data_IF_926757129367
#
_entry.id   IF_926757129367
#
_cell.length_a   1.000
_cell.length_b   1.000
_cell.length_c   1.000
_cell.angle_alpha   90.00
_cell.angle_beta   90.00
_cell.angle_gamma   90.00
#
_symmetry.space_group_name_H-M   'P 1'
#
loop_
_entity.id
_entity.type
_entity.pdbx_description
1 polymer ?
#
# COMPACT_ATOMS: atom_id res chain seq x y z
N UNK A 1 3.42 22.12 -13.60
CA UNK A 1 3.47 20.52 -13.12
C UNK A 1 2.68 20.47 -12.43
N UNK A 2 2.08 19.10 -12.19
CA UNK A 2 1.16 18.58 -11.59
C UNK A 2 1.73 18.53 -9.93
N UNK A 3 0.80 18.76 -9.09
CA UNK A 3 0.86 18.39 -7.85
C UNK A 3 0.90 16.94 -7.60
N UNK A 4 1.79 15.93 -7.26
CA UNK A 4 1.68 14.98 -7.06
C UNK A 4 1.53 13.87 -5.87
N UNK A 5 0.20 14.74 -5.28
CA UNK A 5 -0.49 14.50 -4.13
C UNK A 5 0.11 15.62 -3.04
N UNK A 6 -0.07 15.57 -1.53
CA UNK A 6 -0.24 16.48 -0.79
C UNK A 6 0.37 16.45 0.39
N UNK A 7 1.16 17.55 0.62
CA UNK A 7 1.87 16.63 2.09
C UNK A 7 1.30 17.73 3.00
N UNK A 8 1.20 16.63 4.35
CA UNK A 8 0.78 17.56 5.51
C UNK A 8 1.74 16.93 6.59
N UNK A 9 2.53 17.95 7.30
CA UNK A 9 3.25 17.72 8.00
C UNK A 9 4.23 16.70 7.42
N UNK A 10 4.49 15.24 7.81
CA UNK A 10 5.49 14.09 7.44
C UNK A 10 4.31 13.24 6.67
N UNK A 11 3.70 13.49 6.23
CA UNK A 11 3.05 12.50 5.49
C UNK A 11 2.57 13.01 4.33
N UNK A 12 2.90 12.63 2.96
CA UNK A 12 2.10 12.52 1.43
C UNK A 12 0.65 11.79 1.19
N UNK A 13 -0.19 12.56 1.20
CA UNK A 13 -1.74 11.91 0.73
C UNK A 13 -1.42 11.64 -1.13
N UNK A 14 -1.05 10.45 -1.88
CA UNK A 14 -1.17 10.33 -3.20
C UNK A 14 -2.15 9.00 -3.51
N UNK A 15 -2.68 8.64 -4.86
CA UNK A 15 -3.52 8.45 -5.16
C UNK A 15 -2.36 7.04 -5.37
N UNK A 16 -1.05 6.87 -5.79
CA UNK A 16 -0.42 5.94 -6.06
C UNK A 16 -0.09 5.12 -7.60
N UNK A 17 -0.50 5.94 -8.93
CA UNK A 17 0.04 5.66 -9.68
C UNK A 17 1.41 6.36 -10.06
N UNK A 18 1.88 7.41 -9.75
CA UNK A 18 3.35 7.87 -9.54
C UNK A 18 4.49 7.57 -8.54
N UNK A 19 5.50 7.32 -8.97
CA UNK A 19 6.80 7.44 -7.70
C UNK A 19 6.90 8.78 -7.06
N UNK A 20 6.39 9.19 -6.05
CA UNK A 20 7.13 10.44 -5.65
C UNK A 20 8.50 10.94 -5.94
N UNK A 21 8.59 12.41 -6.05
CA UNK A 21 10.42 13.00 -6.09
C UNK A 21 10.47 12.45 -4.59
N UNK A 22 12.02 12.22 -5.16
CA UNK A 22 13.33 12.57 -4.11
C UNK A 22 13.21 13.58 -3.28
N UNK A 23 12.83 15.20 -3.41
CA UNK A 23 12.56 16.18 -2.96
C UNK A 23 11.37 15.83 -2.02
N UNK A 24 11.15 14.54 -1.42
CA UNK A 24 10.03 14.43 -0.38
C UNK A 24 10.45 13.11 0.40
N UNK A 25 11.99 13.13 0.23
CA UNK A 25 12.90 11.97 0.84
C UNK A 25 12.04 12.16 2.40
N UNK A 26 12.34 13.36 3.21
CA UNK A 26 12.09 13.78 4.32
C UNK A 26 10.29 12.98 5.07
N UNK A 27 9.58 12.33 4.32
CA UNK A 27 8.23 11.93 4.55
C UNK A 27 8.31 10.92 5.55
N UNK A 28 8.14 10.75 6.81
CA UNK A 28 7.38 9.39 7.68
C UNK A 28 6.60 8.75 7.17
N UNK A 29 5.65 9.15 6.54
CA UNK A 29 4.31 8.28 6.31
C UNK A 29 3.17 8.35 4.94
N UNK A 30 3.25 7.57 4.01
CA UNK A 30 2.67 8.03 2.57
C UNK A 30 1.10 7.11 3.03
N UNK A 31 0.32 7.68 2.73
CA UNK A 31 -1.06 7.40 2.66
C UNK A 31 -1.83 7.27 1.07
N UNK A 32 -1.85 6.35 0.57
CA UNK A 32 -2.35 5.94 -0.69
C UNK A 32 -3.53 5.40 -1.01
N UNK A 33 -4.14 4.95 -2.30
CA UNK A 33 -5.40 4.36 -2.61
C UNK A 33 -4.94 3.95 -4.13
N UNK A 34 -5.05 3.56 -5.19
CA UNK A 34 -4.72 3.00 -6.45
C UNK A 34 -5.57 1.78 -6.26
N UNK A 35 -4.48 0.45 -5.36
CA UNK A 35 -4.26 -0.81 -5.05
C UNK A 35 -5.97 -1.16 -4.64
N UNK A 36 -6.35 -0.72 -4.20
CA UNK A 36 -8.02 -1.03 -3.84
C UNK A 36 -7.93 -2.79 -2.65
N UNK A 37 -7.26 -2.45 -1.88
CA UNK A 37 -7.12 -4.30 -1.40
C UNK A 37 -8.30 -4.76 -0.56
N UNK A 38 -8.42 -5.87 -1.15
CA UNK A 38 -9.03 -6.92 -0.87
C UNK A 38 -8.53 -8.26 -0.38
N UNK A 39 -9.26 -9.15 1.02
CA UNK A 39 -8.85 -10.01 1.57
C UNK A 39 -9.22 -11.33 0.24
N UNK A 40 -8.66 -12.17 -0.23
CA UNK A 40 -8.81 -13.08 -1.12
C UNK A 40 -7.86 -14.53 -0.53
N UNK A 41 -7.99 -15.64 -0.13
CA UNK A 41 -8.25 -16.80 0.25
C UNK A 41 -8.84 -17.79 -0.03
N UNK A 42 -8.46 -18.67 -0.90
CA UNK A 42 -9.62 -19.98 -0.93
C UNK A 42 -10.34 -20.86 0.28
N UNK A 43 -11.60 -20.63 0.25
CA UNK A 43 -12.34 -21.54 1.25
C UNK A 43 -12.20 -20.43 2.54
N UNK A 44 -12.31 -18.88 2.31
CA UNK A 44 -12.25 -18.22 3.51
C UNK A 44 -13.90 -17.27 3.55
N UNK A 45 -14.34 -17.42 4.76
CA UNK A 45 -15.70 -17.10 5.10
C UNK A 45 -15.23 -15.42 4.82
N UNK A 46 -14.11 -14.93 4.70
CA UNK A 46 -13.54 -13.01 4.73
C UNK A 46 -13.49 -13.03 3.37
N UNK A 47 -13.77 -13.56 2.37
CA UNK A 47 -13.26 -13.02 1.09
C UNK A 47 -13.44 -12.35 0.37
N UNK A 48 -13.48 -11.28 -0.22
CA UNK A 48 -13.98 -9.86 -1.01
C UNK A 48 -14.03 -8.97 0.04
N UNK A 49 -13.48 -9.22 1.74
CA UNK A 49 -13.63 -7.68 2.60
C UNK A 49 -12.57 -7.39 2.17
N UNK A 50 -13.02 -5.79 1.93
CA UNK A 50 -12.35 -4.48 2.21
C UNK A 50 -11.16 -4.75 3.08
N UNK A 51 -9.83 -4.07 2.77
CA UNK A 51 -8.76 -3.92 4.03
C UNK A 51 -7.98 -3.17 3.97
N UNK A 52 -7.61 -2.20 4.90
CA UNK A 52 -6.28 -1.57 5.05
C UNK A 52 -4.78 -2.42 4.86
N UNK A 53 -4.18 -2.17 4.48
CA UNK A 53 -2.21 -2.41 4.34
C UNK A 53 -1.69 -1.58 5.22
N UNK A 54 -0.82 -1.97 6.16
CA UNK A 54 0.01 -0.94 6.99
C UNK A 54 1.50 -1.79 5.91
N UNK A 55 2.10 -0.65 6.06
CA UNK A 55 3.45 -1.25 5.63
C UNK A 55 4.85 -0.47 6.46
N UNK A 56 5.57 -1.25 7.31
CA UNK A 56 6.92 -0.45 7.10
C UNK A 56 7.98 -0.67 6.65
N UNK A 57 8.75 0.41 5.97
CA UNK A 57 9.85 -0.44 4.82
C UNK A 57 10.89 0.64 5.06
N UNK A 58 12.21 -0.12 4.76
CA UNK A 58 13.26 0.66 4.79
C UNK A 58 13.47 1.84 3.82
N UNK A 59 13.03 3.00 4.48
CA UNK A 59 13.14 4.33 3.36
C UNK A 59 14.18 4.07 2.48
N UNK A 60 15.47 3.99 2.48
CA UNK A 60 16.53 3.99 1.79
C UNK A 60 16.34 3.47 0.64
N UNK A 61 15.77 2.04 0.57
CA UNK A 61 15.33 0.99 -0.59
C UNK A 61 13.85 2.07 -1.37
N UNK A 62 13.60 3.27 -1.21
CA UNK A 62 12.43 3.26 -1.97
C UNK A 62 12.78 4.99 -1.60
N UNK A 63 13.59 5.68 -1.01
CA UNK A 63 14.61 6.86 -1.29
C UNK A 63 16.00 6.93 -1.78
N UNK A 64 16.57 6.73 -2.34
CA UNK A 64 18.55 6.41 -2.27
C UNK A 64 18.67 7.99 -1.82
N UNK A 65 19.98 7.34 -0.44
CA UNK A 65 20.51 8.83 0.05
C UNK A 65 20.06 8.98 1.36
N UNK A 66 18.54 8.10 1.41
CA UNK A 66 17.80 8.50 3.08
C UNK A 66 18.52 7.00 4.24
N UNK A 67 17.67 7.28 5.08
CA UNK A 67 18.22 6.51 6.14
C UNK A 67 17.00 6.27 7.24
N UNK A 68 16.50 4.83 7.26
CA UNK A 68 15.03 4.98 8.32
C UNK A 68 13.67 4.01 7.79
N UNK A 69 12.99 4.40 8.74
CA UNK A 69 11.79 3.74 8.35
C UNK A 69 10.52 4.53 7.60
N UNK A 70 9.92 4.00 6.78
CA UNK A 70 9.08 4.97 5.90
C UNK A 70 7.52 4.11 6.19
N UNK A 71 6.17 4.63 6.98
CA UNK A 71 4.91 3.99 6.53
C UNK A 71 4.21 3.76 5.38
N UNK A 72 4.28 2.87 4.67
CA UNK A 72 2.81 3.33 3.27
C UNK A 72 1.94 2.43 3.77
N UNK A 73 0.64 3.41 3.78
CA UNK A 73 -0.61 3.02 4.14
C UNK A 73 -1.45 2.79 2.77
N UNK A 74 -2.07 1.58 2.63
CA UNK A 74 -3.04 1.43 1.59
C UNK A 74 -4.18 1.54 1.64
N UNK A 75 -5.14 2.17 1.57
CA UNK A 75 -7.05 2.37 1.71
C UNK A 75 -7.10 1.37 1.03
N UNK A 76 -8.58 1.04 0.96
CA UNK A 76 -9.68 0.00 -0.04
C UNK A 76 -9.89 1.29 0.03
N UNK A 77 -10.73 1.03 -1.34
CA UNK A 77 -12.18 1.53 -2.19
C UNK A 77 -13.26 1.92 -1.20
N UNK A 78 -13.73 3.30 -0.81
CA UNK A 78 -14.86 3.40 -0.36
C UNK A 78 -16.25 3.46 -0.69
N UNK A 79 -15.81 3.22 -1.87
CA UNK A 79 -17.28 3.14 -2.73
C UNK A 79 -17.65 1.61 -2.43
N UNK A 80 -19.15 1.81 -2.32
CA UNK A 80 -19.73 0.57 -1.74
C UNK A 80 -20.39 0.35 -3.13
N UNK A 81 -20.64 0.65 -4.47
CA UNK A 81 -21.32 0.33 -5.59
C UNK A 81 -20.16 0.32 -6.56
N UNK A 82 -18.97 0.51 -6.52
CA UNK A 82 -18.33 -0.28 -7.02
C UNK A 82 -18.01 -1.61 -7.26
N UNK A 83 -18.20 -2.41 -8.24
CA UNK A 83 -18.45 -3.62 -7.49
C UNK A 83 -16.63 -4.17 -7.85
N UNK A 84 -16.78 -4.96 -7.00
CA UNK A 84 -15.72 -5.70 -6.58
C UNK A 84 -15.26 -6.57 -7.50
N UNK A 85 -14.99 -6.22 -8.73
CA UNK A 85 -14.93 -7.56 -9.67
C UNK A 85 -13.66 -7.63 -9.48
N UNK A 86 -13.66 -9.24 -9.78
CA UNK A 86 -12.90 -10.05 -9.51
C UNK A 86 -11.69 -10.58 -10.50
N UNK A 87 -11.44 -8.97 -10.89
CA UNK A 87 -10.33 -8.93 -12.30
C UNK A 87 -9.15 -9.61 -11.85
N UNK A 88 -9.05 -10.85 -12.78
CA UNK A 88 -7.65 -11.42 -13.22
C UNK A 88 -6.97 -10.52 -13.87
N UNK A 89 -7.40 -9.67 -14.19
CA UNK A 89 -6.30 -8.48 -14.90
C UNK A 89 -5.24 -7.95 -13.80
N UNK A 90 -3.82 -7.99 -14.13
CA UNK A 90 -2.75 -7.59 -13.38
C UNK A 90 -3.14 -6.50 -12.79
N UNK A 91 -3.70 -6.23 -11.91
CA UNK A 91 -2.90 -4.61 -11.19
C UNK A 91 -2.44 -3.77 -11.50
N UNK A 92 -2.41 -2.56 -12.00
CA UNK A 92 -0.98 -1.63 -11.97
C UNK A 92 -0.40 -1.99 -10.33
N UNK A 93 0.81 -2.54 -10.11
CA UNK A 93 1.27 -2.51 -9.58
C UNK A 93 1.81 -1.20 -8.61
N UNK A 94 1.28 -0.08 -7.50
CA UNK A 94 1.36 0.79 -7.66
C UNK A 94 3.05 1.09 -7.64
N UNK A 95 4.26 1.94 -8.35
CA UNK A 95 5.37 2.21 -8.85
C UNK A 95 6.04 2.16 -7.44
N UNK A 96 5.26 2.71 -6.17
CA UNK A 96 6.18 2.77 -4.87
C UNK A 96 5.99 0.69 -4.62
N UNK A 97 4.89 0.61 -4.61
CA UNK A 97 4.92 -1.07 -3.85
C UNK A 97 5.74 -1.94 -4.94
N UNK A 98 5.52 -1.51 -5.93
CA UNK A 98 6.75 -2.49 -7.19
C UNK A 98 8.17 -2.43 -6.04
N UNK A 99 8.42 -1.16 -5.92
CA UNK A 99 9.65 -0.66 -5.66
C UNK A 99 9.68 -1.88 -4.25
N UNK A 100 8.99 -1.54 -3.72
CA UNK A 100 9.00 -1.84 -2.33
C UNK A 100 9.17 -3.80 -2.21
N UNK A 101 8.21 -4.06 -3.40
CA UNK A 101 8.44 -5.69 -3.48
C UNK A 101 9.52 -6.39 -3.75
N UNK A 102 10.57 -5.37 -5.01
CA UNK A 102 11.64 -5.71 -5.79
C UNK A 102 12.79 -5.68 -4.96
N UNK A 103 12.81 -4.36 -4.22
CA UNK A 103 14.24 -4.29 -3.51
C UNK A 103 14.03 -4.81 -2.12
N UNK A 104 13.22 -5.54 -1.41
CA UNK A 104 13.09 -6.54 -0.70
C UNK A 104 13.13 -5.35 0.87
N UNK A 105 12.21 -4.42 0.36
CA UNK A 105 12.59 -3.46 1.41
C UNK A 105 11.08 -3.20 2.48
N UNK A 106 10.30 -4.82 2.15
CA UNK A 106 9.34 -4.56 3.51
C UNK A 106 9.94 -5.28 4.91
N UNK A 107 10.13 -4.55 5.69
CA UNK A 107 10.33 -4.97 6.99
C UNK A 107 9.03 -5.66 7.96
N UNK A 108 7.74 -5.12 7.73
CA UNK A 108 6.44 -5.51 8.76
C UNK A 108 5.10 -5.17 7.98
N UNK A 109 4.51 -5.97 7.60
CA UNK A 109 3.27 -5.23 7.24
C UNK A 109 2.05 -6.13 7.88
N UNK A 110 1.07 -5.17 7.65
CA UNK A 110 -0.07 -5.55 8.45
C UNK A 110 -1.45 -5.56 7.38
N UNK A 111 -2.45 -6.61 7.39
CA UNK A 111 -3.48 -6.51 6.70
C UNK A 111 -5.13 -6.60 7.77
N UNK A 112 -6.06 -5.24 7.68
CA UNK A 112 -6.98 -5.08 8.78
C UNK A 112 -8.31 -5.11 8.04
N UNK A 113 -9.18 -5.42 8.59
CA UNK A 113 -10.49 -5.01 8.13
C UNK A 113 -11.28 -3.89 8.50
N UNK A 114 -12.49 -2.91 8.06
CA UNK A 114 -12.61 -2.06 8.28
C UNK A 114 -13.52 -1.80 9.83
N UNK A 115 -13.51 -2.88 10.19
CA UNK A 115 -13.94 -2.93 11.87
C UNK A 115 -13.18 -3.42 12.40
N UNK A 116 -11.57 -3.32 12.29
CA UNK A 116 -10.58 -3.15 12.71
C UNK A 116 -9.63 -4.80 13.19
N UNK A 117 -10.60 -5.97 12.63
CA UNK A 117 -10.17 -7.02 12.57
C UNK A 117 -8.71 -7.09 11.27
N UNK A 118 -7.57 -7.71 12.24
CA UNK A 118 -6.51 -8.28 11.91
C UNK A 118 -7.04 -10.00 10.94
N UNK A 119 -6.25 -9.13 9.90
CA UNK A 119 -6.36 -10.66 8.95
C UNK A 119 -4.81 -11.58 9.01
N UNK A 120 -3.94 -10.59 8.34
CA UNK A 120 -2.87 -11.10 8.46
C UNK A 120 -1.59 -10.26 8.89
N UNK A 121 -0.58 -10.22 9.40
CA UNK A 121 0.31 -9.64 9.77
C UNK A 121 1.97 -9.68 9.72
N UNK A 122 2.09 -10.76 8.79
CA UNK A 122 3.51 -10.99 8.13
C UNK A 122 4.17 -10.11 6.58
N UNK A 123 5.57 -10.18 6.95
CA UNK A 123 5.95 -9.27 5.69
C UNK A 123 6.20 -10.08 4.19
N UNK A 124 5.35 -10.76 3.76
CA UNK A 124 4.53 -11.66 2.93
C UNK A 124 3.69 -11.51 2.43
N UNK A 125 2.44 -10.84 3.31
CA UNK A 125 0.92 -10.15 2.96
C UNK A 125 1.11 -9.84 2.12
N UNK A 126 1.80 -8.65 1.47
CA UNK A 126 1.43 -8.47 0.35
C UNK A 126 1.95 -9.03 -0.89
N UNK A 127 2.44 -9.58 -1.25
CA UNK A 127 2.99 -10.67 -2.28
C UNK A 127 1.91 -11.04 -2.56
N UNK A 128 1.40 -11.70 -1.13
CA UNK A 128 0.01 -12.92 -1.42
C UNK A 128 -0.97 -12.35 -1.84
N UNK A 129 -1.71 -10.82 -1.24
CA UNK A 129 -2.58 -10.04 -1.85
C UNK A 129 -2.96 -9.63 -3.07
N UNK A 130 -1.59 -9.09 -3.28
CA UNK A 130 -1.31 -8.50 -4.28
C UNK A 130 -0.92 -9.45 -6.01
N UNK A 131 -0.03 -10.52 -5.51
CA UNK A 131 0.27 -11.60 -6.90
C UNK A 131 -1.82 -12.03 -7.41
#
# INVERSE_FOLDING_TARGET
MSVKGMVMEETLLAHGHTMPSSARASIKRIVMGHIHPVFSRCNSVINGRRIWLYLKVKREMIFPGTVGTLDIIIVPSFNKDVPMIHKRYAKSISPIINRALQHNAIEQAMAVTLDGSIVADDRNVVARLLS
#
